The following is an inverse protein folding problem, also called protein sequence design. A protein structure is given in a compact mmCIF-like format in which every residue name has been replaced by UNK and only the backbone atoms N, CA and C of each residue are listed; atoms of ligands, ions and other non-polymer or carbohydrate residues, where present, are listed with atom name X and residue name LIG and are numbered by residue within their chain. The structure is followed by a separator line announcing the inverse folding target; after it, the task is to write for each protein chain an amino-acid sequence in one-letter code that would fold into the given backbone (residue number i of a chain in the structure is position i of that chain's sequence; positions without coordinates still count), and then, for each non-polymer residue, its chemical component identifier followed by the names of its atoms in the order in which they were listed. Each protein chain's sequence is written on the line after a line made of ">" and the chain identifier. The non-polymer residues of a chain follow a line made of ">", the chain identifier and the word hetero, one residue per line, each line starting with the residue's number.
data_IF_613461514042
#
_entry.id   IF_613461514042
#
_cell.length_a   1.000
_cell.length_b   1.000
_cell.length_c   1.000
_cell.angle_alpha   90.00
_cell.angle_beta   90.00
_cell.angle_gamma   90.00
#
_symmetry.space_group_name_H-M   'P 1'
#
loop_
_entity.id
_entity.type
_entity.pdbx_description
1 polymer ?
#
# COMPACT_ATOMS: atom_id res chain seq x y z
N UNK A 1 -32.38 -54.62 -25.74
CA UNK A 1 -32.67 -53.60 -25.08
C UNK A 1 -31.89 -52.68 -25.23
N UNK A 2 -31.88 -51.53 -25.80
CA UNK A 2 -30.88 -51.16 -26.55
C UNK A 2 -30.36 -49.93 -25.59
N UNK A 3 -29.29 -49.96 -25.02
CA UNK A 3 -28.34 -48.53 -24.40
C UNK A 3 -28.12 -47.35 -25.09
N UNK A 4 -28.72 -46.30 -24.34
CA UNK A 4 -28.49 -45.16 -24.78
C UNK A 4 -27.31 -44.49 -24.16
N UNK A 5 -26.25 -44.53 -25.10
CA UNK A 5 -25.08 -43.63 -24.54
C UNK A 5 -25.36 -42.07 -24.03
N UNK A 6 -25.63 -41.63 -22.79
CA UNK A 6 -25.33 -40.63 -22.39
C UNK A 6 -24.11 -40.02 -22.34
N UNK A 7 -23.41 -39.20 -23.35
CA UNK A 7 -22.38 -38.04 -22.80
C UNK A 7 -22.63 -37.26 -21.79
N UNK A 8 -21.86 -37.22 -20.47
CA UNK A 8 -22.09 -36.25 -19.94
C UNK A 8 -20.47 -35.40 -20.11
N UNK A 9 -20.92 -34.36 -21.02
CA UNK A 9 -20.24 -32.98 -21.07
C UNK A 9 -19.77 -32.36 -19.76
N UNK A 10 -18.54 -32.74 -18.88
CA UNK A 10 -18.29 -32.43 -17.63
C UNK A 10 -17.69 -30.87 -18.52
N UNK A 11 -18.67 -29.94 -17.97
CA UNK A 11 -18.14 -28.74 -18.05
C UNK A 11 -17.24 -28.46 -16.97
N UNK A 12 -16.12 -28.03 -17.03
CA UNK A 12 -14.97 -27.91 -16.36
C UNK A 12 -14.76 -26.54 -16.08
N UNK A 13 -15.61 -26.03 -14.58
CA UNK A 13 -15.59 -24.78 -14.50
C UNK A 13 -13.94 -24.66 -13.65
N UNK A 14 -12.85 -23.44 -14.55
CA UNK A 14 -12.06 -23.19 -13.76
C UNK A 14 -12.65 -21.83 -13.63
N UNK A 15 -11.89 -22.04 -11.82
CA UNK A 15 -12.25 -20.84 -10.94
C UNK A 15 -11.32 -19.50 -11.99
N UNK A 16 -12.01 -18.43 -12.44
CA UNK A 16 -11.19 -17.58 -12.79
C UNK A 16 -10.55 -16.50 -11.72
N UNK A 17 -9.32 -16.66 -11.73
CA UNK A 17 -8.65 -15.76 -10.73
C UNK A 17 -9.16 -14.67 -10.80
N UNK A 18 -9.65 -14.33 -9.28
CA UNK A 18 -9.96 -12.88 -8.92
C UNK A 18 -9.26 -11.55 -9.25
N UNK A 19 -10.15 -10.68 -9.41
CA UNK A 19 -8.68 -9.55 -10.16
C UNK A 19 -8.53 -9.34 -8.49
N UNK A 20 -7.08 -9.03 -8.37
CA UNK A 20 -6.48 -8.77 -7.12
C UNK A 20 -5.20 -7.48 -7.81
N UNK A 21 -5.62 -6.31 -6.91
CA UNK A 21 -4.64 -5.30 -6.79
C UNK A 21 -4.31 -4.68 -4.86
N UNK A 22 -4.40 -3.50 -4.72
CA UNK A 22 -3.42 -2.43 -4.06
C UNK A 22 -4.75 -3.27 -2.24
N UNK A 23 -5.86 -3.77 -3.33
CA UNK A 23 -6.60 -4.61 -2.31
C UNK A 23 -5.56 -6.11 -1.97
N UNK A 24 -6.46 -7.33 -1.73
CA UNK A 24 -5.92 -8.12 -0.99
C UNK A 24 -4.27 -8.68 -1.91
N UNK A 25 -4.14 -8.54 -2.91
CA UNK A 25 -2.78 -8.95 -3.75
C UNK A 25 -1.63 -7.88 -3.18
N UNK A 26 -2.08 -6.69 -3.27
CA UNK A 26 -1.02 -5.38 -3.38
C UNK A 26 -0.97 -5.48 -1.66
N UNK A 27 -1.38 -5.43 -1.10
CA UNK A 27 -0.97 -5.63 0.59
C UNK A 27 -0.31 -6.88 0.79
N UNK A 28 -0.62 -8.16 0.37
CA UNK A 28 0.37 -9.20 0.23
C UNK A 28 1.77 -9.10 -0.68
N UNK A 29 1.57 -8.55 -1.47
CA UNK A 29 3.14 -8.18 -2.42
C UNK A 29 3.90 -7.49 -1.71
N UNK A 30 3.21 -6.10 -0.63
CA UNK A 30 3.78 -5.20 0.64
C UNK A 30 4.62 -6.33 1.52
N UNK A 31 3.40 -6.91 1.64
CA UNK A 31 4.06 -7.83 3.20
C UNK A 31 5.12 -8.86 2.42
N UNK A 32 4.68 -9.83 1.62
CA UNK A 32 6.00 -10.35 0.86
C UNK A 32 7.14 -9.94 0.94
N UNK A 33 7.33 -8.29 0.24
CA UNK A 33 8.66 -7.67 0.09
C UNK A 33 9.24 -7.83 1.57
N UNK A 34 8.23 -7.17 2.31
CA UNK A 34 8.67 -7.05 3.48
C UNK A 34 9.52 -8.29 4.22
N UNK A 35 8.40 -9.22 4.12
CA UNK A 35 9.54 -10.27 4.71
C UNK A 35 10.55 -10.81 3.92
N UNK A 36 10.97 -10.24 2.97
CA UNK A 36 12.29 -10.64 2.16
C UNK A 36 13.40 -9.95 3.04
N UNK A 37 12.83 -9.07 3.29
CA UNK A 37 14.12 -7.93 3.95
C UNK A 37 14.06 -8.19 5.61
N UNK A 38 13.51 -8.87 6.23
CA UNK A 38 13.00 -9.26 7.32
C UNK A 38 14.40 -10.05 7.78
N UNK A 39 15.80 -9.66 9.04
CA UNK A 39 16.54 -10.37 10.05
C UNK A 39 15.71 -11.65 10.28
N UNK A 40 16.58 -12.73 10.06
CA UNK A 40 15.77 -14.06 10.87
C UNK A 40 16.25 -13.85 11.90
N UNK A 41 16.42 -13.22 13.24
CA UNK A 41 16.02 -12.95 14.72
C UNK A 41 14.84 -12.55 14.50
N UNK A 42 14.37 -11.37 14.18
CA UNK A 42 13.59 -10.70 14.07
C UNK A 42 12.27 -11.48 13.39
N UNK A 43 12.43 -12.68 12.47
CA UNK A 43 11.07 -12.96 12.13
C UNK A 43 10.68 -14.18 12.85
N UNK A 44 11.78 -14.54 14.34
CA UNK A 44 11.12 -15.28 15.24
C UNK A 44 9.98 -14.40 16.60
N UNK A 45 10.53 -13.04 16.53
CA UNK A 45 9.95 -12.28 17.43
C UNK A 45 8.56 -11.78 16.87
N UNK A 46 8.63 -11.63 15.42
CA UNK A 46 7.25 -11.45 14.65
C UNK A 46 6.22 -12.54 14.32
N UNK A 47 6.57 -13.69 14.50
CA UNK A 47 5.44 -15.16 14.63
C UNK A 47 5.37 -15.28 15.88
N UNK A 48 5.95 -14.91 16.73
CA UNK A 48 5.04 -14.87 18.65
C UNK A 48 4.07 -14.04 18.47
N UNK A 49 4.15 -12.86 18.14
CA UNK A 49 3.27 -11.76 18.09
C UNK A 49 2.15 -12.22 17.13
N UNK A 50 2.46 -13.00 16.14
CA UNK A 50 1.08 -13.09 15.45
C UNK A 50 0.74 -14.50 16.15
N UNK A 51 0.89 -15.09 17.23
CA UNK A 51 0.64 -16.56 17.50
C UNK A 51 0.30 -17.02 16.36
N UNK A 52 1.19 -17.32 15.51
CA UNK A 52 1.27 -18.07 14.44
C UNK A 52 1.19 -19.71 14.67
N UNK A 53 0.32 -20.64 14.99
CA UNK A 53 0.27 -22.01 15.03
C UNK A 53 -0.07 -22.78 13.71
N UNK A 54 1.08 -22.71 13.25
CA UNK A 54 0.75 -23.60 11.47
C UNK A 54 0.98 -24.73 12.28
N UNK A 55 -0.04 -25.99 12.05
CA UNK A 55 0.20 -27.66 12.54
C UNK A 55 0.17 -28.32 11.37
N UNK A 56 -0.06 -27.77 9.92
CA UNK A 56 -0.33 -28.35 9.04
C UNK A 56 1.76 -28.12 8.35
N UNK A 57 2.31 -29.22 7.91
CA UNK A 57 3.63 -29.16 7.47
C UNK A 57 3.45 -28.64 5.95
N UNK A 58 2.32 -28.61 5.32
CA UNK A 58 2.13 -27.76 3.97
C UNK A 58 1.81 -26.60 3.64
N UNK A 59 1.01 -25.83 5.49
CA UNK A 59 0.95 -24.74 5.42
C UNK A 59 2.37 -23.76 5.01
N UNK A 60 2.25 -22.60 3.99
CA UNK A 60 3.73 -21.66 4.75
C UNK A 60 4.16 -21.41 5.82
N UNK A 61 4.99 -21.45 6.60
CA UNK A 61 5.62 -21.17 7.44
C UNK A 61 4.98 -19.79 7.87
N UNK A 62 4.95 -19.57 9.45
CA UNK A 62 4.58 -17.74 9.80
C UNK A 62 4.72 -16.32 9.04
N UNK A 63 4.46 -16.18 8.18
CA UNK A 63 4.11 -15.43 7.03
C UNK A 63 3.54 -14.05 6.78
N UNK A 64 3.84 -12.68 6.59
CA UNK A 64 3.27 -11.55 6.95
C UNK A 64 2.23 -11.45 5.21
N UNK A 65 2.15 -11.92 4.43
CA UNK A 65 0.97 -11.50 3.29
C UNK A 65 -0.60 -12.14 3.73
N UNK A 66 -0.80 -13.68 4.32
CA UNK A 66 -2.14 -13.80 4.98
C UNK A 66 -3.09 -12.72 5.54
N UNK A 67 -1.92 -11.79 6.49
CA UNK A 67 -2.85 -11.17 7.19
C UNK A 67 -2.67 -9.86 6.78
N UNK A 68 -2.24 -9.28 5.58
CA UNK A 68 -1.56 -8.18 4.99
C UNK A 68 -2.97 -7.29 4.69
N UNK A 69 -3.94 -8.24 4.05
CA UNK A 69 -5.52 -7.51 4.03
C UNK A 69 -6.84 -7.51 5.03
N UNK A 70 -6.02 -8.25 6.61
CA UNK A 70 -7.07 -8.16 7.79
C UNK A 70 -7.46 -6.94 8.04
N UNK A 71 -7.27 -5.79 7.58
CA UNK A 71 -7.75 -4.55 8.21
C UNK A 71 -8.91 -4.37 7.75
N UNK A 72 -8.86 -4.17 6.23
CA UNK A 72 -10.38 -4.04 5.35
C UNK A 72 -11.16 -4.61 5.56
N UNK A 73 -10.63 -6.22 5.79
CA UNK A 73 -12.36 -7.01 6.63
C UNK A 73 -12.44 -6.63 7.84
N UNK A 74 -11.92 -6.12 8.54
CA UNK A 74 -12.45 -5.83 10.18
C UNK A 74 -13.11 -4.21 9.84
N UNK A 75 -12.36 -3.60 8.94
CA UNK A 75 -13.05 -1.95 9.27
C UNK A 75 -14.87 -2.25 8.89
N UNK A 76 -15.87 -3.10 8.87
CA UNK A 76 -17.20 -3.13 9.25
C UNK A 76 -17.40 -3.66 10.47
N UNK A 77 -16.48 -4.52 11.08
CA UNK A 77 -16.44 -4.75 12.88
C UNK A 77 -16.25 -3.66 13.94
N UNK A 78 -14.86 -2.89 13.18
CA UNK A 78 -13.96 -1.82 13.77
C UNK A 78 -14.55 -0.38 12.93
N UNK A 79 -15.55 0.02 13.11
CA UNK A 79 -15.92 0.80 12.16
C UNK A 79 -15.08 2.41 12.47
N UNK A 80 -14.30 2.13 13.74
CA UNK A 80 -13.65 3.32 14.24
C UNK A 80 -12.22 3.33 13.13
N UNK A 81 -11.87 2.16 12.86
CA UNK A 81 -10.75 2.30 11.80
C UNK A 81 -10.78 2.47 10.45
N UNK A 82 -12.13 2.69 10.21
CA UNK A 82 -11.91 3.07 8.37
C UNK A 82 -11.46 4.54 8.30
N UNK A 83 -11.52 5.32 8.82
CA UNK A 83 -10.64 6.35 8.86
C UNK A 83 -9.12 6.18 8.51
N UNK A 84 -8.73 5.22 9.53
CA UNK A 84 -7.40 4.91 9.41
C UNK A 84 -6.42 4.56 8.43
N UNK A 85 -7.60 4.34 6.81
CA UNK A 85 -6.54 3.90 5.66
C UNK A 85 -6.27 4.81 4.85
N UNK A 86 -6.92 6.18 5.17
CA UNK A 86 -6.34 7.13 4.77
C UNK A 86 -6.18 8.57 4.85
N UNK A 87 -5.50 9.63 4.64
CA UNK A 87 -5.64 10.80 4.49
C UNK A 87 -6.50 11.99 3.57
N UNK A 88 -7.61 12.64 4.20
CA UNK A 88 -8.20 13.37 3.26
C UNK A 88 -7.65 14.82 3.32
N UNK A 89 -6.55 15.29 2.68
CA UNK A 89 -6.36 16.49 2.42
C UNK A 89 -6.94 17.39 2.06
N UNK A 90 -7.99 18.73 2.74
CA UNK A 90 -8.59 19.79 2.49
C UNK A 90 -7.39 20.99 1.35
N UNK A 91 -8.77 20.86 0.57
CA UNK A 91 -8.10 22.04 -0.38
C UNK A 91 -7.11 21.45 -1.54
N UNK A 92 -6.75 20.06 -1.41
CA UNK A 92 -6.33 19.69 -2.31
C UNK A 92 -7.18 19.75 -3.96
N UNK A 93 -6.86 19.33 -4.90
CA UNK A 93 -7.10 19.64 -6.29
C UNK A 93 -6.58 19.05 -7.12
N UNK A 94 -5.90 17.61 -7.52
CA UNK A 94 -4.58 17.13 -8.08
C UNK A 94 -4.33 17.73 -9.51
N UNK A 95 -5.63 18.05 -10.67
CA UNK A 95 -5.25 18.55 -11.66
C UNK A 95 -4.55 19.61 -11.36
N UNK A 96 -4.56 20.48 -10.46
CA UNK A 96 -4.29 22.27 -10.48
C UNK A 96 -3.30 22.05 -9.37
N UNK A 97 -3.11 21.24 -8.15
CA UNK A 97 -2.26 22.28 -6.96
C UNK A 97 -2.57 20.49 -6.22
N UNK A 98 -1.41 20.31 -5.52
CA UNK A 98 -1.39 19.47 -4.64
C UNK A 98 -1.23 19.77 -3.17
N UNK A 99 -1.88 19.70 -2.31
CA UNK A 99 -2.10 20.86 -1.33
C UNK A 99 -1.82 19.57 -0.36
N UNK A 100 -0.96 19.24 0.84
CA UNK A 100 -0.26 18.53 1.15
C UNK A 100 -0.39 19.19 2.93
N UNK A 101 -0.59 19.43 3.79
CA UNK A 101 -2.32 18.88 3.69
C UNK A 101 -3.37 19.94 3.41
N UNK A 102 -2.57 20.81 2.87
CA UNK A 102 -3.51 22.44 2.65
C UNK A 102 -3.91 22.96 3.74
N UNK A 103 -4.50 24.42 3.55
CA UNK A 103 -4.76 25.51 4.33
C UNK A 103 -5.36 24.61 5.76
N UNK A 104 -6.44 24.34 5.32
CA UNK A 104 -7.63 23.80 6.41
C UNK A 104 -7.30 22.43 6.62
N UNK A 105 -5.90 21.93 6.42
CA UNK A 105 -5.48 20.71 6.98
C UNK A 105 -6.38 19.39 6.62
N UNK A 106 -6.23 18.28 7.72
CA UNK A 106 -6.91 16.95 7.33
C UNK A 106 -8.49 17.12 7.16
N UNK A 107 -9.04 16.61 7.05
CA UNK A 107 -10.39 16.21 6.88
C UNK A 107 -10.23 15.26 8.19
N UNK A 108 -11.62 15.26 8.76
CA UNK A 108 -11.93 14.17 9.69
C UNK A 108 -10.86 14.63 11.29
N UNK A 109 -11.30 13.96 12.34
CA UNK A 109 -10.25 14.33 13.24
C UNK A 109 -8.97 14.16 13.46
N UNK A 110 -8.23 15.32 14.53
CA UNK A 110 -6.82 15.21 14.41
C UNK A 110 -5.89 13.69 14.54
N UNK A 111 -5.10 13.73 13.83
CA UNK A 111 -4.49 11.96 13.62
C UNK A 111 -5.21 10.67 13.47
N UNK A 112 -6.44 11.02 13.34
CA UNK A 112 -7.25 9.72 13.08
C UNK A 112 -7.08 9.46 11.46
N UNK A 113 -6.09 9.33 10.85
CA UNK A 113 -6.06 9.16 9.42
C UNK A 113 -4.81 8.03 9.46
N UNK A 114 -4.06 7.68 8.19
CA UNK A 114 -3.25 6.90 7.85
C UNK A 114 -2.00 7.00 8.58
N UNK A 115 -1.42 8.25 8.85
CA UNK A 115 -0.14 8.67 9.02
C UNK A 115 -0.28 8.71 10.66
N UNK A 116 -1.34 8.77 11.47
CA UNK A 116 -1.60 8.95 12.47
C UNK A 116 -1.69 7.26 12.95
N UNK A 117 -2.57 6.52 12.29
CA UNK A 117 -2.50 4.81 12.37
C UNK A 117 -1.07 4.59 12.52
N UNK A 118 -0.49 4.48 11.53
CA UNK A 118 0.83 4.14 11.05
C UNK A 118 1.78 4.17 12.95
N UNK A 119 1.68 5.47 13.03
CA UNK A 119 2.31 5.86 14.44
C UNK A 119 1.86 5.52 15.52
N UNK A 120 0.61 4.81 15.93
CA UNK A 120 -0.02 5.03 17.12
C UNK A 120 0.22 3.80 16.92
N UNK A 121 0.57 2.46 16.10
CA UNK A 121 0.37 0.82 16.27
C UNK A 121 1.82 0.75 16.48
N UNK A 122 2.57 1.62 15.49
CA UNK A 122 4.21 1.21 15.74
C UNK A 122 4.46 1.78 17.18
N UNK A 123 3.94 2.43 17.89
CA UNK A 123 3.89 2.84 19.41
C UNK A 123 3.62 1.44 20.32
N UNK A 124 2.21 1.36 19.90
CA UNK A 124 2.24 0.10 20.75
C UNK A 124 2.48 -1.11 20.93
N UNK A 125 3.06 -1.45 19.38
CA UNK A 125 4.42 -2.48 19.55
C UNK A 125 5.48 -2.28 20.54
N UNK A 126 5.72 -1.27 20.01
CA UNK A 126 7.40 -0.37 21.08
C UNK A 126 7.03 -0.63 22.56
N UNK A 127 5.85 -0.09 22.75
CA UNK A 127 5.68 -0.45 24.29
C UNK A 127 5.35 -1.66 24.41
N UNK A 128 4.90 -2.93 23.84
CA UNK A 128 5.06 -4.11 23.87
C UNK A 128 6.37 -4.76 23.98
N UNK A 129 7.06 -4.78 23.06
CA UNK A 129 8.67 -5.04 23.36
C UNK A 129 9.41 -4.65 24.45
N UNK A 130 9.05 -3.05 24.60
CA UNK A 130 9.77 -3.09 26.41
C UNK A 130 9.55 -3.11 27.22
N UNK A 131 8.49 -4.23 27.18
CA UNK A 131 7.81 -4.13 28.77
C UNK A 131 7.98 -6.08 28.81
N UNK A 132 8.29 -6.60 29.51
CA UNK A 132 9.14 -7.91 30.13
C UNK A 132 7.85 -8.25 30.33
N UNK A 133 6.45 -7.94 30.96
CA UNK A 133 5.12 -8.58 31.16
C UNK A 133 4.35 -9.12 30.31
N UNK A 134 4.25 -10.76 29.49
CA UNK A 134 3.48 -11.13 28.99
C UNK A 134 2.59 -11.73 29.46
N UNK A 135 1.03 -10.76 29.21
CA UNK A 135 -0.05 -11.46 29.15
C UNK A 135 -0.80 -11.23 27.96
N UNK A 136 -1.78 -12.39 27.62
CA UNK A 136 -2.80 -12.83 26.67
C UNK A 136 -3.51 -11.20 26.20
N UNK A 137 -3.70 -10.26 27.11
CA UNK A 137 -4.64 -9.13 26.46
C UNK A 137 -3.25 -8.35 25.87
N UNK A 138 -2.21 -8.42 26.61
CA UNK A 138 -1.27 -7.70 25.89
C UNK A 138 -1.01 -7.89 24.33
N UNK A 139 -0.39 -9.52 24.29
CA UNK A 139 -0.13 -10.14 22.91
C UNK A 139 -1.00 -10.11 21.49
N UNK A 140 -2.71 -9.92 22.22
CA UNK A 140 -3.84 -9.49 21.41
C UNK A 140 -3.21 -8.43 20.83
N UNK A 141 -3.16 -6.92 21.62
CA UNK A 141 -3.09 -6.18 21.32
C UNK A 141 -2.03 -5.73 19.85
N UNK A 142 -0.39 -6.46 20.56
CA UNK A 142 0.12 -6.42 19.75
C UNK A 142 0.40 -6.67 18.09
N UNK A 143 -0.82 -7.91 18.09
CA UNK A 143 -0.79 -9.13 17.25
C UNK A 143 -1.92 -8.02 16.22
N UNK A 144 -2.85 -7.30 16.43
CA UNK A 144 -3.83 -6.33 16.28
C UNK A 144 -2.62 -5.31 15.49
N UNK A 145 -2.10 -4.66 16.46
CA UNK A 145 -1.51 -3.65 16.20
C UNK A 145 -0.39 -4.22 14.63
N UNK A 146 0.47 -5.11 15.20
CA UNK A 146 1.38 -5.43 13.61
C UNK A 146 0.31 -5.64 12.35
N UNK A 147 -0.88 -6.38 12.64
CA UNK A 147 -1.58 -6.75 11.29
C UNK A 147 -2.01 -4.91 10.50
N UNK A 148 -2.19 -4.24 11.72
CA UNK A 148 -2.52 -2.93 11.04
C UNK A 148 -1.43 -2.25 10.39
N UNK A 149 -0.62 -2.21 11.27
CA UNK A 149 0.95 -1.53 10.64
C UNK A 149 0.94 -2.50 9.22
N UNK A 150 1.06 -3.71 9.32
CA UNK A 150 1.82 -4.47 7.45
C UNK A 150 0.25 -3.37 6.77
N UNK A 151 -1.28 -3.79 6.89
CA UNK A 151 -1.70 -3.11 6.48
C UNK A 151 -1.61 -1.52 5.40
N UNK A 152 -1.82 -0.60 7.09
CA UNK A 152 -1.20 0.67 6.81
C UNK A 152 -0.27 0.91 5.87
N UNK A 153 0.97 0.70 6.15
CA UNK A 153 2.43 0.71 5.27
C UNK A 153 2.27 0.07 4.00
N UNK A 154 0.90 -0.79 3.05
CA UNK A 154 0.62 -0.40 2.18
C UNK A 154 -0.72 0.67 1.77
N UNK A 155 -1.20 1.24 2.52
CA UNK A 155 -1.91 2.09 2.17
C UNK A 155 -1.45 3.41 2.14
N UNK A 156 -0.82 3.55 2.89
CA UNK A 156 0.35 5.02 3.10
C UNK A 156 0.98 5.18 1.40
N UNK A 157 0.99 3.95 1.00
CA UNK A 157 2.30 3.95 -0.48
C UNK A 157 0.96 3.88 -1.45
N UNK A 158 -0.23 4.36 -1.46
CA UNK A 158 -1.20 4.09 -2.50
C UNK A 158 -1.64 5.48 -2.57
N UNK A 159 -1.09 6.22 -3.71
CA UNK A 159 -1.51 7.47 -4.03
C UNK A 159 -2.81 8.12 -4.00
N UNK A 160 -3.81 7.58 -4.07
CA UNK A 160 -4.99 8.25 -4.11
C UNK A 160 -5.84 7.97 -2.13
N UNK A 161 -5.11 7.46 -1.77
CA UNK A 161 -5.48 6.69 0.07
C UNK A 161 -4.68 8.20 0.39
N UNK A 162 -4.40 9.22 -0.17
CA UNK A 162 -3.09 10.70 0.21
C UNK A 162 -4.08 11.91 -0.37
N UNK A 163 -5.26 12.08 -1.05
CA UNK A 163 -6.10 12.59 -1.25
C UNK A 163 -7.48 12.66 -0.96
N UNK A 164 -7.95 13.97 -0.81
CA UNK A 164 -9.49 14.38 -0.37
C UNK A 164 -10.05 14.63 -1.37
N UNK A 165 -9.80 14.59 -2.46
CA UNK A 165 -10.88 14.87 -3.75
C UNK A 165 -11.82 13.58 -4.12
N UNK A 166 -12.86 13.83 -4.63
CA UNK A 166 -13.67 13.04 -4.60
C UNK A 166 -13.62 11.61 -4.30
N UNK A 167 -13.40 11.72 -2.80
CA UNK A 167 -13.28 10.34 -2.22
C UNK A 167 -12.22 9.76 -2.05
N UNK A 168 -10.97 10.12 -2.56
CA UNK A 168 -9.60 9.73 -3.38
C UNK A 168 -9.96 8.98 -4.53
N UNK A 169 -10.35 9.79 -5.80
CA UNK A 169 -10.97 8.77 -6.86
C UNK A 169 -11.85 8.18 -6.88
N UNK A 170 -12.65 8.02 -5.67
CA UNK A 170 -13.99 6.81 -5.35
C UNK A 170 -14.87 7.31 -6.78
N UNK A 171 -15.38 8.46 -6.97
CA UNK A 171 -16.52 9.43 -7.28
C UNK A 171 -16.19 9.26 -8.60
N UNK A 172 -14.91 9.23 -9.33
CA UNK A 172 -14.55 9.69 -10.30
C UNK A 172 -14.22 8.22 -11.70
N UNK A 173 -15.31 8.34 -12.22
CA UNK A 173 -15.61 6.75 -13.14
C UNK A 173 -14.60 6.60 -14.57
N UNK A 174 -14.25 5.81 -14.65
CA UNK A 174 -12.61 5.73 -15.92
C UNK A 174 -12.95 4.46 -16.22
N UNK A 175 -13.20 4.39 -17.45
CA UNK A 175 -12.70 2.89 -18.30
C UNK A 175 -11.29 2.65 -18.84
N UNK A 176 -10.82 1.33 -18.07
CA UNK A 176 -9.88 0.64 -18.20
C UNK A 176 -10.33 -1.12 -18.75
N UNK A 177 -9.33 -1.65 -20.06
CA UNK A 177 -9.16 -2.94 -20.15
C UNK A 177 -10.70 -3.01 -20.79
N UNK A 178 -11.47 -1.96 -21.70
CA UNK A 178 -12.77 -2.09 -21.90
C UNK A 178 -13.92 -2.34 -20.90
N UNK A 179 -13.50 -1.93 -20.13
CA UNK A 179 -14.78 -2.06 -18.84
C UNK A 179 -14.99 -0.77 -17.67
N UNK A 180 -16.20 -0.50 -17.58
CA UNK A 180 -16.01 0.39 -16.50
C UNK A 180 -15.66 0.80 -14.89
N UNK A 181 -14.93 1.34 -14.37
CA UNK A 181 -14.51 1.68 -12.96
C UNK A 181 -14.39 2.43 -12.58
N UNK A 182 -13.85 2.65 -11.40
CA UNK A 182 -13.40 4.23 -10.88
C UNK A 182 -12.55 4.26 -10.81
N UNK A 183 -11.14 5.85 -10.85
CA UNK A 183 -10.02 5.72 -10.88
C UNK A 183 -8.91 5.37 -9.71
N UNK A 184 -9.94 5.27 -8.17
CA UNK A 184 -9.72 4.49 -6.87
C UNK A 184 -9.33 3.20 -7.70
N UNK A 185 -10.28 2.29 -7.22
CA UNK A 185 -10.28 0.67 -7.78
C UNK A 185 -8.95 0.17 -8.98
N UNK A 186 -9.34 1.43 -9.95
CA UNK A 186 -8.17 1.19 -11.06
C UNK A 186 -6.22 0.94 -10.10
N UNK A 187 -6.21 2.22 -9.55
CA UNK A 187 -5.02 2.21 -8.75
C UNK A 187 -5.07 1.31 -8.05
N UNK A 188 -6.30 0.82 -7.22
CA UNK A 188 -6.43 0.16 -6.01
C UNK A 188 -6.18 -1.67 -6.29
N UNK A 189 -6.11 -1.74 -7.40
CA UNK A 189 -6.64 -3.16 -8.38
C UNK A 189 -6.29 -3.16 -9.29
N UNK A 190 -6.74 -2.77 -10.88
CA UNK A 190 -6.41 -3.04 -11.57
C UNK A 190 -5.30 -3.29 -12.84
N UNK A 191 -4.40 -2.01 -12.21
CA UNK A 191 -3.05 -1.53 -12.41
C UNK A 191 -2.37 -2.68 -12.04
N UNK A 192 -1.94 -3.22 -10.49
CA UNK A 192 -1.39 -4.71 -10.32
C UNK A 192 -1.81 -5.68 -11.10
N UNK A 193 -3.14 -6.18 -11.59
CA UNK A 193 -3.65 -7.02 -11.71
C UNK A 193 -2.83 -7.43 -12.95
N UNK A 194 -2.94 -5.76 -13.89
CA UNK A 194 -2.58 -6.10 -15.21
C UNK A 194 -0.94 -6.35 -15.13
N UNK A 195 -0.68 -5.72 -14.45
CA UNK A 195 1.08 -6.10 -14.13
C UNK A 195 1.21 -7.27 -13.76
N UNK A 196 0.92 -8.12 -12.89
CA UNK A 196 1.18 -9.60 -12.71
C UNK A 196 0.52 -10.27 -14.01
N UNK A 197 -0.01 -10.12 -14.56
CA UNK A 197 -0.73 -11.02 -16.38
C UNK A 197 0.27 -10.50 -17.00
N UNK A 198 1.13 -9.39 -17.24
CA UNK A 198 1.88 -8.70 -17.99
C UNK A 198 3.46 -8.93 -17.63
N UNK A 199 3.66 -9.72 -16.31
CA UNK A 199 4.76 -10.42 -15.92
C UNK A 199 5.38 -11.10 -16.79
N UNK A 200 6.78 -10.77 -17.80
CA UNK A 200 7.40 -11.32 -18.49
C UNK A 200 7.56 -13.21 -17.78
N UNK A 201 8.25 -13.92 -18.92
CA UNK A 201 7.69 -15.72 -18.21
C UNK A 201 9.31 -15.81 -17.88
N UNK A 202 10.45 -14.62 -17.92
CA UNK A 202 11.82 -15.23 -17.50
C UNK A 202 11.88 -15.02 -16.34
N UNK A 203 10.63 -14.25 -15.50
CA UNK A 203 9.88 -14.72 -13.95
C UNK A 203 9.37 -15.81 -13.69
N UNK A 204 8.89 -16.28 -14.13
CA UNK A 204 8.41 -17.35 -13.72
C UNK A 204 9.21 -18.34 -12.97
N UNK A 205 10.91 -18.20 -12.94
CA UNK A 205 11.87 -19.23 -12.22
C UNK A 205 12.24 -18.46 -11.59
N UNK A 206 12.96 -19.32 -10.72
CA UNK A 206 13.82 -18.98 -9.30
C UNK A 206 15.30 -17.96 -9.83
N UNK A 207 15.08 -16.80 -8.85
CA UNK A 207 16.08 -15.96 -9.12
C UNK A 207 17.28 -16.58 -8.27
N UNK A 208 18.23 -15.84 -8.27
CA UNK A 208 19.81 -16.80 -7.60
C UNK A 208 19.62 -16.19 -6.54
N UNK A 209 18.60 -15.61 -6.07
CA UNK A 209 18.73 -15.10 -4.49
C UNK A 209 17.73 -16.33 -3.54
N UNK A 210 18.34 -17.18 -2.86
CA UNK A 210 17.52 -17.81 -2.04
C UNK A 210 16.95 -17.20 -0.88
N UNK A 211 17.24 -15.90 -0.34
CA UNK A 211 16.21 -14.87 0.49
C UNK A 211 15.37 -14.23 -0.37
N UNK A 212 15.02 -14.41 -1.40
CA UNK A 212 13.94 -14.19 -1.96
C UNK A 212 13.15 -14.96 -2.50
N UNK A 213 13.34 -16.39 -2.95
CA UNK A 213 12.39 -17.25 -2.84
C UNK A 213 12.33 -18.10 -1.83
N UNK A 214 12.96 -17.92 -0.15
CA UNK A 214 12.38 -18.24 0.37
C UNK A 214 11.32 -17.82 1.27
N UNK A 215 10.54 -16.31 0.80
CA UNK A 215 9.80 -15.57 1.63
C UNK A 215 8.77 -16.22 0.29
N UNK A 216 8.76 -16.57 -1.08
CA UNK A 216 7.79 -16.84 -1.91
C UNK A 216 6.94 -17.85 -1.60
N UNK A 217 5.73 -17.97 -1.70
CA UNK A 217 4.47 -18.87 -1.33
C UNK A 217 3.89 -19.72 -2.52
N UNK A 218 4.50 -19.86 -4.04
CA UNK A 218 3.79 -20.30 -5.00
C UNK A 218 2.60 -19.27 -5.27
N UNK A 219 2.19 -18.16 -5.12
CA UNK A 219 1.37 -17.96 -5.34
C UNK A 219 1.13 -17.32 -7.34
N UNK A 220 0.27 -16.18 -6.93
CA UNK A 220 -0.45 -15.96 -8.64
C UNK A 220 0.84 -14.81 -8.58
N UNK A 221 0.96 -13.93 -7.95
CA UNK A 221 2.11 -12.81 -7.80
C UNK A 221 3.49 -12.87 -7.74
N UNK A 222 4.10 -14.04 -7.56
CA UNK A 222 5.32 -14.49 -7.25
C UNK A 222 6.56 -14.20 -8.07
N UNK A 223 5.61 -14.49 -9.70
CA UNK A 223 6.91 -13.82 -10.62
C UNK A 223 6.97 -12.34 -10.37
N UNK A 224 5.87 -11.56 -10.26
CA UNK A 224 5.65 -10.63 -10.47
C UNK A 224 6.52 -9.57 -9.12
N UNK A 225 6.59 -10.33 -7.85
CA UNK A 225 7.31 -10.27 -6.66
C UNK A 225 9.16 -10.32 -7.19
N UNK A 226 9.10 -11.13 -8.37
CA UNK A 226 10.62 -11.70 -8.60
C UNK A 226 11.02 -10.73 -9.14
N UNK A 227 9.84 -10.26 -10.70
CA UNK A 227 10.55 -8.92 -11.19
C UNK A 227 11.02 -7.50 -10.55
N UNK A 228 9.73 -7.06 -9.61
CA UNK A 228 10.05 -5.92 -8.83
C UNK A 228 11.36 -6.36 -8.21
N UNK A 229 11.40 -7.22 -7.53
CA UNK A 229 13.14 -7.37 -7.04
C UNK A 229 14.11 -7.43 -7.56
N UNK A 230 14.34 -8.05 -8.81
CA UNK A 230 15.05 -8.05 -10.13
C UNK A 230 15.92 -6.49 -10.24
N UNK A 231 14.47 -6.11 -11.33
CA UNK A 231 14.68 -4.87 -12.11
C UNK A 231 14.86 -3.72 -11.56
N UNK A 232 13.78 -3.93 -10.11
CA UNK A 232 13.27 -2.68 -9.39
C UNK A 232 14.71 -2.75 -8.41
N UNK A 233 14.58 -3.29 -7.08
CA UNK A 233 14.94 -3.36 -5.98
C UNK A 233 16.61 -3.42 -5.85
N UNK A 234 17.02 -4.95 -6.35
CA UNK A 234 18.85 -5.45 -7.33
C UNK A 234 19.09 -4.05 -7.95
N UNK A 235 18.38 -3.36 -8.80
CA UNK A 235 19.22 -2.92 -10.05
C UNK A 235 18.84 -1.49 -9.81
N UNK A 236 17.38 -0.77 -10.29
CA UNK A 236 17.00 0.41 -11.31
C UNK A 236 17.28 1.50 -9.78
N UNK A 237 16.74 0.37 -8.56
CA UNK A 237 16.65 1.85 -7.29
C UNK A 237 17.70 1.54 -6.12
N UNK A 238 18.72 0.15 -6.30
CA UNK A 238 19.61 -0.23 -5.54
C UNK A 238 20.22 0.81 -4.54
N UNK A 239 20.50 2.55 -5.23
CA UNK A 239 21.04 3.16 -5.00
C UNK A 239 19.92 4.44 -3.89
N UNK A 240 18.73 4.04 -3.92
CA UNK A 240 17.42 5.09 -3.64
C UNK A 240 17.12 4.30 -2.26
N UNK A 241 17.45 3.13 -1.98
CA UNK A 241 17.13 2.47 -0.57
C UNK A 241 17.02 3.60 0.35
N UNK A 242 19.05 3.27 0.66
CA UNK A 242 19.09 4.09 1.98
C UNK A 242 18.35 5.41 2.08
N UNK A 243 17.56 6.10 1.11
CA UNK A 243 16.90 7.70 1.22
C UNK A 243 15.39 6.82 1.96
N UNK A 244 15.00 6.03 0.91
CA UNK A 244 13.69 5.24 1.02
C UNK A 244 13.41 5.12 2.70
N UNK A 245 14.16 4.72 3.53
CA UNK A 245 14.03 4.05 4.85
C UNK A 245 14.86 5.64 6.09
N UNK A 246 15.15 6.93 5.44
CA UNK A 246 15.67 8.10 6.17
C UNK A 246 14.49 8.97 6.29
N UNK A 247 14.97 8.94 7.68
CA UNK A 247 13.62 10.31 8.30
C UNK A 247 14.70 11.82 8.55
N UNK A 248 14.43 13.17 7.55
CA UNK A 248 14.84 14.16 8.35
C UNK A 248 15.29 14.49 9.19
N UNK A 249 16.19 14.85 9.97
CA UNK A 249 16.86 15.17 11.08
C UNK A 249 16.29 16.75 11.77
N UNK A 250 15.80 16.84 13.03
CA UNK A 250 15.23 18.24 13.07
C UNK A 250 16.50 19.55 13.11
N UNK A 251 17.93 19.12 12.49
CA UNK A 251 19.22 20.11 12.54
C UNK A 251 19.85 20.51 11.31
N UNK A 252 19.48 19.77 10.17
CA UNK A 252 20.11 19.84 8.87
C UNK A 252 19.74 21.15 7.98
N UNK A 253 19.54 21.81 8.63
CA UNK A 253 20.00 23.36 7.60
C UNK A 253 21.60 23.91 7.89
N UNK A 254 22.42 23.38 6.31
CA UNK A 254 23.49 24.02 6.28
C UNK A 254 23.15 23.71 4.51
N UNK A 255 24.18 24.56 4.08
CA UNK A 255 23.88 25.33 2.54
C UNK A 255 24.68 24.60 1.29
N UNK A 256 24.45 23.00 1.48
CA UNK A 256 25.13 22.71 0.36
C UNK A 256 24.09 22.10 -0.81
N UNK A 257 22.54 21.66 -0.85
CA UNK A 257 21.61 21.10 -1.29
C UNK A 257 21.01 21.39 -3.00
N UNK A 258 21.10 20.83 -3.52
CA UNK A 258 20.62 20.76 -4.80
C UNK A 258 19.18 21.75 -5.35
N UNK A 259 19.27 22.41 -6.56
CA UNK A 259 18.38 23.17 -6.60
C UNK A 259 16.68 22.89 -6.42
N UNK A 260 16.93 21.16 -6.86
CA UNK A 260 15.25 20.72 -6.02
C UNK A 260 14.88 20.55 -4.46
N UNK A 261 16.34 20.51 -3.84
CA UNK A 261 16.02 20.33 -2.09
C UNK A 261 15.77 22.09 -1.75
N UNK A 262 16.15 23.04 -2.05
CA UNK A 262 16.13 24.45 -1.76
C UNK A 262 14.54 24.86 -2.46
N UNK A 263 13.96 24.13 -3.39
CA UNK A 263 12.65 24.64 -3.62
C UNK A 263 11.47 23.84 -2.76
N UNK A 264 11.97 22.36 -2.20
CA UNK A 264 11.48 21.75 -1.37
C UNK A 264 11.44 22.18 0.06
N UNK A 265 12.47 22.89 0.53
CA UNK A 265 12.86 23.14 1.93
C UNK A 265 12.34 24.79 2.08
N UNK A 266 12.52 25.22 0.80
CA UNK A 266 11.80 26.70 0.85
C UNK A 266 10.09 26.82 0.88
N UNK A 267 9.56 25.59 0.46
CA UNK A 267 8.44 25.09 0.38
C UNK A 267 7.77 24.61 2.00
N UNK A 268 8.69 23.73 2.54
CA UNK A 268 8.64 23.34 3.91
C UNK A 268 8.99 24.14 5.00
N UNK A 269 9.41 25.92 4.60
CA UNK A 269 9.83 26.98 4.90
C UNK A 269 8.76 27.96 5.13
N UNK A 270 7.78 27.36 4.38
CA UNK A 270 6.73 28.83 4.28
C UNK A 270 5.47 27.97 4.98
N UNK A 271 5.30 26.54 5.20
CA UNK A 271 4.25 25.75 5.79
C UNK A 271 4.13 25.44 7.02
N UNK A 272 5.85 25.62 7.69
CA UNK A 272 6.17 25.35 9.22
C UNK A 272 5.73 26.61 10.16
N UNK A 273 3.89 27.02 10.54
CA UNK A 273 3.91 26.88 12.00
C UNK A 273 3.33 25.89 12.48
N UNK A 274 4.36 24.81 13.60
CA UNK A 274 3.61 24.52 14.60
C UNK A 274 2.52 23.30 13.69
N UNK A 275 3.02 22.30 12.56
CA UNK A 275 2.64 22.12 11.62
C UNK A 275 1.96 20.26 11.34
N UNK A 276 0.97 19.35 11.13
CA UNK A 276 1.08 18.42 10.99
C UNK A 276 2.39 17.25 11.32
N UNK A 277 3.50 17.90 10.50
CA UNK A 277 4.52 17.04 10.56
C UNK A 277 5.09 16.59 12.16
N UNK A 278 4.81 17.73 12.80
CA UNK A 278 5.77 17.69 14.18
C UNK A 278 4.34 16.93 14.95
N UNK A 279 3.48 16.17 14.72
CA UNK A 279 2.80 15.59 15.37
C UNK A 279 2.87 13.89 14.52
N UNK A 280 2.88 13.52 13.91
CA UNK A 280 3.74 12.09 13.38
C UNK A 280 5.02 11.71 12.89
N UNK A 281 6.09 12.61 12.43
CA UNK A 281 7.29 12.42 12.19
C UNK A 281 7.90 12.62 13.22
N UNK A 282 9.26 11.57 13.49
CA UNK A 282 10.13 12.03 14.69
C UNK A 282 11.31 11.37 13.68
N UNK A 283 12.96 11.40 14.14
CA UNK A 283 14.11 10.71 13.82
C UNK A 283 14.08 9.49 13.18
N UNK A 284 12.85 8.49 13.63
CA UNK A 284 12.95 6.95 12.93
C UNK A 284 11.72 6.44 12.11
N UNK A 285 10.36 7.24 12.55
CA UNK A 285 9.28 6.54 11.82
C UNK A 285 8.85 8.52 11.43
N UNK A 286 8.40 8.64 10.24
CA UNK A 286 8.31 9.56 9.22
C UNK A 286 7.33 9.26 8.45
N UNK A 287 6.15 9.12 8.67
CA UNK A 287 4.84 8.63 7.50
C UNK A 287 4.55 10.20 6.71
N UNK A 288 4.50 11.56 7.16
CA UNK A 288 4.25 12.17 6.17
C UNK A 288 5.04 12.48 5.80
N UNK A 289 6.50 12.72 5.84
CA UNK A 289 7.77 12.28 4.97
C UNK A 289 7.20 11.78 3.95
N UNK A 290 7.21 10.07 4.39
CA UNK A 290 7.24 8.99 3.31
C UNK A 290 5.52 9.94 1.88
N UNK A 291 5.02 9.99 3.21
CA UNK A 291 3.68 10.40 2.06
C UNK A 291 3.64 11.61 1.16
N UNK A 292 4.64 12.71 1.35
CA UNK A 292 4.52 13.76 0.92
C UNK A 292 4.54 13.56 -0.61
N UNK A 293 5.90 13.09 -0.78
CA UNK A 293 6.46 12.64 -2.23
C UNK A 293 5.34 11.54 -3.17
N UNK A 294 4.56 10.82 -2.58
CA UNK A 294 3.85 9.96 -3.09
C UNK A 294 2.75 10.58 -3.01
N UNK A 295 1.77 11.61 -2.49
CA UNK A 295 1.07 12.48 -2.69
C UNK A 295 1.38 13.38 -4.12
N UNK A 296 2.29 13.70 -3.80
CA UNK A 296 2.68 14.26 -4.88
C UNK A 296 2.25 13.47 -6.87
N UNK A 297 2.58 12.26 -6.73
CA UNK A 297 2.32 11.62 -7.57
C UNK A 297 0.63 11.94 -8.45
N UNK A 298 -0.28 12.66 -7.27
CA UNK A 298 -1.76 12.80 -7.89
C UNK A 298 -1.51 13.59 -8.78
N UNK A 299 -0.97 14.79 -8.58
CA UNK A 299 -0.61 15.80 -9.96
C UNK A 299 0.44 15.62 -10.79
N UNK A 300 1.21 14.72 -10.58
CA UNK A 300 1.97 14.44 -11.71
C UNK A 300 1.49 13.67 -13.09
N UNK A 301 0.42 12.16 -12.54
CA UNK A 301 0.46 11.19 -13.49
C UNK A 301 -0.66 10.57 -12.51
N UNK A 302 -1.34 10.57 -11.47
CA UNK A 302 -2.08 9.72 -10.66
C UNK A 302 -3.80 10.06 -10.98
N UNK A 303 -3.87 11.51 -11.23
CA UNK A 303 -5.04 11.94 -11.70
C UNK A 303 -4.93 12.53 -12.48
N UNK A 304 -5.50 11.99 -13.98
CA UNK A 304 -5.44 12.89 -15.38
C UNK A 304 -6.12 13.87 -15.31
N UNK A 305 -5.84 15.35 -15.90
CA UNK A 305 -6.29 16.63 -16.01
C UNK A 305 -7.46 16.44 -16.75
N UNK A 306 -7.81 15.24 -17.57
CA UNK A 306 -8.76 15.49 -18.26
C UNK A 306 -10.14 14.77 -17.68
N UNK A 307 -10.09 14.25 -16.62
CA UNK A 307 -11.24 14.00 -15.83
C UNK A 307 -11.88 15.31 -14.93
N UNK A 308 -11.28 16.63 -14.85
CA UNK A 308 -11.63 17.65 -14.78
C UNK A 308 -11.51 18.78 -15.62
N UNK A 309 -11.64 17.73 -17.34
CA UNK A 309 -12.05 19.16 -18.27
C UNK A 309 -13.56 18.24 -19.07
N UNK A 310 -14.20 19.32 -19.61
CA UNK A 310 -14.90 18.89 -20.75
C UNK A 310 -14.37 17.91 -21.49
N UNK A 311 -15.16 16.11 -22.23
CA UNK A 311 -16.65 16.18 -21.71
C UNK A 311 -16.96 15.17 -20.31
N UNK A 312 -15.51 14.76 -19.19
CA UNK A 312 -15.67 14.23 -18.73
C UNK A 312 -15.78 14.72 -17.46
N UNK A 313 -15.39 15.57 -17.20
CA UNK A 313 -15.89 16.69 -16.09
C UNK A 313 -18.07 16.71 -15.41
N UNK A 314 -18.28 15.26 -14.87
CA UNK A 314 -19.28 15.63 -14.54
C UNK A 314 -19.42 16.50 -13.36
N UNK A 315 -20.15 17.85 -13.72
CA UNK A 315 -20.45 18.90 -12.77
C UNK A 315 -21.77 17.75 -12.17
N UNK A 316 -21.57 17.46 -10.56
CA UNK A 316 -22.24 16.53 -10.58
C UNK A 316 -23.41 16.43 -10.91
N UNK A 317 -23.42 14.84 -11.30
CA UNK A 317 -24.83 14.60 -11.27
C UNK A 317 -25.67 14.09 -10.41
N UNK A 318 -26.66 14.87 -10.57
CA UNK A 318 -27.74 15.19 -9.46
C UNK A 318 -27.81 13.97 -8.84
N UNK A 319 -27.53 13.94 -7.38
CA UNK A 319 -27.87 12.93 -6.51
C UNK A 319 -28.94 12.05 -6.65
N UNK A 320 -28.59 10.80 -7.18
CA UNK A 320 -29.64 9.98 -6.93
C UNK A 320 -30.32 9.99 -5.87
N UNK A 321 -31.27 9.78 -5.59
CA UNK A 321 -32.12 9.91 -4.15
C UNK A 321 -30.75 8.65 -3.12
N UNK A 322 -30.42 9.00 -2.12
CA UNK A 322 -29.77 8.08 -1.40
C UNK A 322 -31.02 7.13 -0.72
N UNK A 323 -30.87 5.92 -1.30
CA UNK A 323 -31.61 4.77 -0.66
C UNK A 323 -30.09 4.14 -0.07
N UNK A 324 -30.61 4.18 1.52
CA UNK A 324 -29.70 4.51 2.71
C UNK A 324 -29.77 2.68 2.80
N UNK A 325 -29.66 1.96 2.13
CA UNK A 325 -29.91 0.30 2.15
C UNK A 325 -29.09 -0.31 1.30
N UNK A 326 -27.87 0.33 0.68
CA UNK A 326 -26.79 -0.71 0.14
C UNK A 326 -25.61 -0.90 0.79
N UNK A 327 -24.62 -1.79 1.15
CA UNK A 327 -23.53 -1.75 1.75
C UNK A 327 -22.31 -1.25 0.74
N UNK A 328 -21.73 -0.54 1.81
CA UNK A 328 -19.86 -1.21 1.17
C UNK A 328 -19.97 -2.15 0.73
N UNK A 329 -19.57 -2.96 -0.76
CA UNK A 329 -19.37 -3.99 -0.03
C UNK A 329 -17.77 -4.41 -0.12
N UNK A 330 -17.65 -5.61 0.64
CA UNK A 330 -16.86 -6.23 0.84
C UNK A 330 -15.55 -7.36 0.07
N UNK A 331 -15.21 -8.01 0.39
CA UNK A 331 -14.42 -8.70 -0.78
C UNK A 331 -15.00 -10.06 -0.59
N UNK A 332 -16.03 -10.07 -1.75
CA UNK A 332 -16.76 -11.07 -2.43
C UNK A 332 -17.97 -10.39 -3.93
N UNK A 333 -17.78 -11.35 -4.41
CA UNK A 333 -18.04 -11.94 -5.96
C UNK A 333 -18.50 -10.16 -6.84
N UNK A 334 -17.46 -9.00 -7.33
CA UNK A 334 -17.72 -8.21 -8.33
C UNK A 334 -18.90 -8.52 -9.28
N UNK A 335 -20.38 -8.37 -8.99
CA UNK A 335 -21.45 -8.11 -10.14
C UNK A 335 -20.45 -7.13 -10.87
N UNK A 336 -19.77 -7.57 -11.90
CA UNK A 336 -19.50 -6.58 -12.87
C UNK A 336 -20.74 -6.12 -13.80
N UNK A 337 -21.17 -5.49 -13.26
CA UNK A 337 -22.33 -4.40 -14.09
C UNK A 337 -21.91 -4.05 -15.03
N UNK A 338 -21.66 -5.35 -16.61
CA UNK A 338 -21.37 -4.48 -17.90
C UNK A 338 -22.85 -3.56 -18.18
N UNK A 339 -22.22 -2.06 -17.91
CA UNK A 339 -22.80 -1.00 -18.16
C UNK A 339 -22.01 -0.43 -19.34
N UNK A 340 -23.08 -1.38 -20.39
CA UNK A 340 -23.06 -0.81 -21.78
C UNK A 340 -23.63 0.53 -22.00
N UNK A 341 -23.31 1.69 -21.11
CA UNK A 341 -23.79 3.09 -21.10
C UNK A 341 -23.01 4.13 -22.43
N UNK A 342 -23.44 4.49 -23.06
CA UNK A 342 -22.64 5.38 -24.16
C UNK A 342 -21.88 6.97 -23.19
N UNK A 343 -21.78 7.11 -21.98
CA UNK A 343 -21.43 7.94 -21.41
C UNK A 343 -20.17 8.05 -22.40
N UNK A 344 -19.47 9.67 -22.12
CA UNK A 344 -17.96 9.66 -22.80
C UNK A 344 -16.81 9.66 -20.78
N UNK A 345 -16.48 8.12 -20.78
CA UNK A 345 -16.21 7.82 -19.73
C UNK A 345 -14.42 8.17 -20.23
N UNK A 346 -13.48 8.64 -19.77
CA UNK A 346 -11.74 8.94 -20.15
C UNK A 346 -11.45 7.21 -20.11
N UNK A 347 -10.76 6.75 -20.85
CA UNK A 347 -10.10 5.58 -20.84
C UNK A 347 -8.70 5.92 -20.12
N UNK A 348 -8.42 4.57 -19.45
CA UNK A 348 -6.84 4.63 -19.29
C UNK A 348 -5.79 3.70 -19.29
N UNK A 349 -6.74 2.56 -20.34
CA UNK A 349 -5.71 1.74 -20.44
C UNK A 349 -5.06 2.25 -21.92
N UNK A 350 -4.33 3.68 -21.68
CA UNK A 350 -3.73 3.92 -23.30
C UNK A 350 -2.35 3.69 -22.49
N UNK A 351 -1.53 3.78 -23.91
CA UNK A 351 0.01 4.50 -23.96
C UNK A 351 0.83 5.65 -23.33
N UNK A 352 -0.43 6.72 -23.15
CA UNK A 352 -0.10 7.81 -22.42
C UNK A 352 -0.45 7.92 -20.76
N UNK A 353 -1.13 6.84 -20.79
CA UNK A 353 -1.46 6.54 -18.80
C UNK A 353 -0.88 5.55 -18.20
N UNK A 354 -1.39 4.34 -18.52
CA UNK A 354 -1.45 3.43 -18.19
C UNK A 354 0.55 3.05 -18.88
N UNK A 355 0.60 3.05 -20.18
CA UNK A 355 1.99 2.42 -20.93
C UNK A 355 3.12 3.61 -19.88
N UNK A 356 2.84 4.71 -19.82
CA UNK A 356 3.73 5.08 -18.83
C UNK A 356 4.06 5.18 -17.36
N UNK A 357 2.73 4.48 -17.03
CA UNK A 357 3.23 4.19 -15.30
C UNK A 357 3.25 2.85 -15.46
N UNK A 358 3.75 1.68 -16.51
CA UNK A 358 4.27 0.33 -16.50
C UNK A 358 5.38 1.03 -17.07
N UNK A 359 6.00 1.89 -18.43
CA UNK A 359 7.74 2.46 -18.66
C UNK A 359 8.34 2.63 -17.08
N UNK A 360 7.35 3.86 -16.60
CA UNK A 360 8.33 4.15 -15.30
C UNK A 360 8.36 3.37 -14.08
N UNK A 361 7.59 2.14 -13.70
CA UNK A 361 7.44 1.03 -13.23
C UNK A 361 7.03 1.87 -11.35
N UNK A 362 6.56 2.78 -11.87
CA UNK A 362 5.51 3.38 -10.87
C UNK A 362 4.82 2.32 -9.78
N UNK A 363 3.89 1.98 -9.92
CA UNK A 363 3.34 0.93 -9.12
C UNK A 363 3.81 0.01 -8.48
N UNK A 364 4.85 -0.69 -9.01
CA UNK A 364 6.32 -1.58 -8.82
C UNK A 364 7.26 -0.96 -7.86
N UNK A 365 7.19 0.42 -7.88
CA UNK A 365 8.21 1.45 -7.12
C UNK A 365 7.81 1.65 -6.16
N UNK A 366 6.14 2.12 -6.01
CA UNK A 366 5.38 2.36 -4.31
C UNK A 366 5.44 0.92 -3.95
N UNK A 367 5.25 0.01 -4.13
CA UNK A 367 4.89 -1.71 -3.62
C UNK A 367 6.46 -2.17 -2.93
N UNK A 368 7.40 -1.41 -3.64
CA UNK A 368 8.91 -1.88 -3.13
C UNK A 368 9.43 -1.44 -2.07
N UNK A 369 8.96 0.03 -1.88
CA UNK A 369 9.00 1.25 -1.11
C UNK A 369 8.05 0.86 0.62
N UNK A 370 6.73 0.46 0.05
CA UNK A 370 6.01 0.43 1.22
C UNK A 370 6.77 -1.13 1.84
N UNK A 371 7.35 -1.92 1.35
CA UNK A 371 7.58 -3.57 1.49
C UNK A 371 8.90 -3.04 2.58
N UNK A 372 9.90 -2.26 1.91
CA UNK A 372 11.39 -2.07 2.46
C UNK A 372 11.27 -1.34 3.73
N UNK A 373 9.98 -0.29 3.95
CA UNK A 373 9.95 0.53 4.60
C UNK A 373 9.40 -0.51 5.96
N UNK A 374 8.28 -0.94 5.67
CA UNK A 374 7.79 -1.92 6.66
C UNK A 374 8.45 -2.83 7.48
N UNK A 375 9.78 -3.73 6.33
CA UNK A 375 10.82 -4.46 6.97
C UNK A 375 12.08 -3.74 7.97
N UNK A 376 11.88 -2.42 7.09
CA UNK A 376 12.86 -1.61 8.00
C UNK A 376 12.34 -1.17 10.00
N UNK A 377 11.13 -0.90 9.68
CA UNK A 377 10.08 -0.52 10.67
C UNK A 377 10.25 -1.79 11.63
N UNK A 378 9.70 -3.24 11.62
CA UNK A 378 9.91 -4.11 11.70
C UNK A 378 10.96 -4.72 11.88
N UNK A 379 11.99 -4.61 11.55
CA UNK A 379 13.18 -4.47 12.06
C UNK A 379 13.67 -4.21 13.00
N UNK A 380 13.59 -2.77 13.42
CA UNK A 380 13.96 -2.05 14.67
C UNK A 380 13.15 -2.53 15.32
N UNK A 381 11.66 -2.51 15.11
CA UNK A 381 10.83 -2.69 16.24
C UNK A 381 11.32 -4.09 17.39
N UNK A 382 11.82 -5.09 16.52
CA UNK A 382 12.12 -6.52 16.62
C UNK A 382 13.64 -7.13 17.06
N UNK A 383 14.63 -6.06 16.91
CA UNK A 383 15.98 -6.75 17.07
C UNK A 383 16.07 -6.77 18.62
N UNK A 384 17.01 -7.75 18.98
CA UNK A 384 17.90 -7.51 20.19
C UNK A 384 18.64 -6.49 20.33
N UNK A 385 18.50 -6.26 21.75
CA UNK A 385 18.85 -5.08 22.21
C UNK A 385 20.01 -5.08 22.71
N UNK A 386 21.38 -4.82 21.90
CA UNK A 386 22.56 -5.07 21.94
C UNK A 386 22.88 -5.13 23.38
N UNK A 387 24.33 -5.58 23.60
CA UNK A 387 25.04 -5.95 25.50
C UNK A 387 25.13 -4.12 25.65
N UNK A 388 25.12 -2.83 25.01
CA UNK A 388 24.82 -2.01 25.91
C UNK A 388 23.68 -0.90 26.37
N UNK A 389 22.20 -2.03 25.63
CA UNK A 389 20.69 -1.45 26.09
C UNK A 389 20.32 -0.60 24.78
N UNK A 390 20.60 -0.28 23.92
CA UNK A 390 20.06 0.57 22.39
C UNK A 390 19.25 -0.54 21.61
N UNK A 391 17.89 -0.36 20.95
CA UNK A 391 17.92 -0.74 19.83
C UNK A 391 18.62 -0.43 18.75
N UNK A 392 19.11 -0.96 17.04
CA UNK A 392 19.76 -0.06 16.29
C UNK A 392 19.19 1.39 16.17
N UNK A 393 19.86 2.59 16.16
CA UNK A 393 19.92 3.71 16.24
C UNK A 393 19.00 4.56 15.02
N UNK A 394 19.25 3.20 13.67
CA UNK A 394 18.53 3.87 12.69
C UNK A 394 17.56 2.33 11.70
N UNK A 395 16.32 2.71 10.98
CA UNK A 395 15.58 1.44 10.47
C UNK A 395 16.84 1.48 9.35
N UNK A 396 17.08 0.04 9.00
CA UNK A 396 18.23 -0.60 8.07
C UNK A 396 17.66 -1.86 7.48
N UNK A 397 17.09 -2.16 6.56
CA UNK A 397 16.78 -3.20 6.01
C UNK A 397 18.06 -4.36 5.72
N UNK A 398 17.37 -5.48 5.64
CA UNK A 398 18.92 -6.52 5.36
C UNK A 398 19.26 -6.62 4.31
N UNK A 399 20.71 -6.37 3.96
CA UNK A 399 21.21 -6.29 2.33
C UNK A 399 20.73 -7.54 1.71
N UNK A 400 20.26 -7.82 0.84
CA UNK A 400 20.27 -9.00 -0.20
C UNK A 400 21.60 -9.23 -0.36
N UNK A 401 22.57 -10.14 -0.22
CA UNK A 401 23.57 -10.52 -1.11
C UNK A 401 24.04 -11.94 -1.78
#
# INVERSE_FOLDING_TARGET
>A
MRVSHFALLLASSLPLPGVLGWGAAGHEIVATIAQIHLDPSVFLSMCTVLNFTSHNPNEPQCHLAPIAAWADKMRYKMRWSSSLHYVGALDDYPSQTCEFPGERGWAGRKNINVLGGVRNVTNLLEDWVDNEARTAARDDVANEALKFLVHFMGDLHMPLHLTGRDRGGNSNKVRFGGRLTNLHSLWDGLLIAKAIRETPRKYSRPLPYPQIEFALRDTIYDSYVRRIMWEGVLNKWADEIPDWVSCPTKSDTSPSDSLWQQVMTTWNRVTRRGGVADDTDDELLCPYHWATPIHGLNCEIVWPKELDEPPYHHAAAPQAPIYDSLPPHGCGEHEFEIADGPGPYLDLDTPEYAGVIADRLIVEKLLAQAGIRLAAIINWLFADIDGEGSRYHKLKVLELK
#
